data_IF_764423959933
#
_entry.id   IF_764423959933
#
_cell.length_a   1.000
_cell.length_b   1.000
_cell.length_c   1.000
_cell.angle_alpha   90.00
_cell.angle_beta   90.00
_cell.angle_gamma   90.00
#
_symmetry.space_group_name_H-M   'P 1'
#
loop_
_entity.id
_entity.type
_entity.pdbx_description
1 polymer ?
#
# COMPACT_ATOMS: atom_id res chain seq x y z
N UNK A 1 3.42 -5.64 -11.87
CA UNK A 1 3.52 -4.46 -10.68
C UNK A 1 2.17 -3.44 -10.78
N UNK A 2 2.19 -2.98 -9.49
CA UNK A 2 0.99 -2.25 -9.21
C UNK A 2 1.28 -0.95 -8.62
N UNK A 3 0.84 -0.20 -8.75
CA UNK A 3 1.15 1.41 -8.09
C UNK A 3 -0.38 1.74 -7.64
N UNK A 4 -0.92 2.01 -6.65
CA UNK A 4 -2.57 2.76 -6.06
C UNK A 4 -2.84 3.26 -5.41
N UNK A 5 -4.07 3.27 -5.15
CA UNK A 5 -4.68 3.94 -3.80
C UNK A 5 -5.86 2.72 -3.15
N UNK A 6 -5.82 2.71 -1.99
CA UNK A 6 -6.78 2.12 -1.24
C UNK A 6 -7.66 2.98 -0.32
N UNK A 7 -9.17 3.10 -0.50
CA UNK A 7 -9.97 3.92 0.14
C UNK A 7 -10.38 3.12 1.64
N UNK A 8 -10.35 3.30 3.13
CA UNK A 8 -10.76 2.76 4.03
C UNK A 8 -12.30 2.95 3.68
N UNK A 9 -13.18 1.88 4.17
CA UNK A 9 -14.61 2.30 3.64
C UNK A 9 -14.79 0.97 5.30
N UNK A 10 -16.15 1.63 6.43
CA UNK A 10 -15.87 0.78 7.51
C UNK A 10 -15.16 0.06 7.60
N UNK A 11 -14.69 -1.29 8.22
CA UNK A 11 -13.78 -2.09 8.51
C UNK A 11 -12.82 -3.15 7.02
N UNK A 12 -12.40 -2.24 6.14
CA UNK A 12 -12.08 -2.67 5.15
C UNK A 12 -11.33 -2.18 4.15
N UNK A 13 -11.19 -2.21 3.21
CA UNK A 13 -10.12 -0.98 2.33
C UNK A 13 -10.47 -1.38 0.46
N UNK A 14 -11.21 -0.57 -0.11
CA UNK A 14 -11.55 -0.74 -1.35
C UNK A 14 -10.60 0.09 -2.30
N UNK A 15 -10.24 -0.24 -3.37
CA UNK A 15 -9.64 0.36 -4.48
C UNK A 15 -10.11 1.75 -5.31
N UNK A 16 -9.67 2.21 -5.04
CA UNK A 16 -9.27 3.63 -6.07
C UNK A 16 -8.49 4.15 -7.26
N UNK A 17 -8.22 5.06 -7.43
CA UNK A 17 -6.81 5.13 -8.94
C UNK A 17 -5.94 4.43 -8.73
N UNK A 18 -5.76 3.59 -9.65
CA UNK A 18 -4.57 2.26 -9.57
C UNK A 18 -3.63 2.24 -10.69
N UNK A 19 -2.97 2.04 -11.00
CA UNK A 19 -2.23 1.74 -12.31
C UNK A 19 -1.59 0.28 -12.05
N UNK A 20 -1.75 -0.70 -12.86
CA UNK A 20 -1.53 -2.43 -12.92
C UNK A 20 -2.04 -2.87 -14.12
N UNK A 21 -0.90 -3.60 -14.46
CA UNK A 21 -1.09 -4.64 -15.67
C UNK A 21 -2.66 -6.18 -15.23
N UNK A 22 -2.73 -6.09 -13.99
CA UNK A 22 -3.57 -6.88 -13.30
C UNK A 22 -4.62 -5.80 -12.69
N UNK A 23 -5.64 -6.84 -12.49
CA UNK A 23 -7.49 -6.56 -12.06
C UNK A 23 -6.62 -6.54 -10.45
N UNK A 24 -6.72 -5.29 -9.57
CA UNK A 24 -6.32 -5.48 -7.57
C UNK A 24 -7.17 -6.39 -7.13
N UNK A 25 -6.64 -6.71 -6.23
CA UNK A 25 -7.97 -7.24 -5.03
C UNK A 25 -8.22 -5.88 -4.69
N UNK A 26 -9.68 -6.30 -4.48
CA UNK A 26 -10.39 -5.14 -4.02
C UNK A 26 -11.95 -5.80 -3.76
N UNK A 27 -12.76 -5.87 -2.39
CA UNK A 27 -12.33 -5.03 -1.87
C UNK A 27 -11.10 -5.62 -0.77
N UNK A 28 -10.88 -5.47 0.01
CA UNK A 28 -9.26 -5.94 1.29
C UNK A 28 -9.03 -6.06 2.75
N UNK A 29 -9.03 -7.22 3.56
CA UNK A 29 -9.09 -6.68 4.79
C UNK A 29 -7.98 -5.47 5.54
N UNK A 30 -8.24 -5.09 6.78
CA UNK A 30 -7.10 -4.82 7.66
C UNK A 30 -6.12 -5.22 8.31
N UNK A 31 -5.84 -5.98 7.87
CA UNK A 31 -4.94 -7.21 8.85
C UNK A 31 -3.44 -7.19 7.71
N UNK A 32 -3.63 -6.67 6.67
CA UNK A 32 -2.42 -6.42 5.42
C UNK A 32 -1.61 -5.91 5.78
N UNK A 33 -0.84 -5.94 5.05
CA UNK A 33 0.50 -4.08 4.85
C UNK A 33 -0.51 -3.00 5.25
N UNK A 34 -0.94 -2.69 3.89
CA UNK A 34 -2.55 -1.14 3.40
C UNK A 34 -3.06 -1.17 5.08
N UNK A 35 -3.47 -2.02 5.49
CA UNK A 35 -4.50 -1.96 6.50
C UNK A 35 -3.89 -1.82 8.00
N UNK A 36 -2.55 -2.55 8.10
CA UNK A 36 -1.63 -2.14 8.96
C UNK A 36 -0.69 -0.93 9.21
N UNK A 37 -0.56 -0.39 8.07
CA UNK A 37 -0.19 1.03 8.07
C UNK A 37 -1.28 2.16 8.62
N UNK A 38 -2.71 2.48 8.33
CA UNK A 38 -3.44 3.00 8.39
C UNK A 38 -3.79 2.75 9.92
N UNK A 39 -3.96 1.57 10.42
CA UNK A 39 -4.15 1.43 11.63
C UNK A 39 -3.22 2.23 12.31
N UNK A 40 -1.64 1.74 12.42
CA UNK A 40 -0.71 2.50 12.85
C UNK A 40 -0.50 4.10 12.79
N UNK A 41 -1.21 4.60 11.60
CA UNK A 41 -0.76 5.98 10.93
C UNK A 41 0.73 5.84 10.96
N UNK A 42 1.25 4.94 10.51
CA UNK A 42 2.77 4.96 10.04
C UNK A 42 3.10 4.08 8.59
N UNK A 43 3.93 4.55 8.11
CA UNK A 43 4.65 4.05 6.58
C UNK A 43 5.22 2.87 6.68
N UNK A 44 4.71 1.39 5.91
CA UNK A 44 5.48 0.29 6.46
C UNK A 44 6.10 0.05 4.84
N UNK A 45 7.24 -0.16 4.78
CA UNK A 45 8.66 -0.57 4.21
C UNK A 45 8.69 -1.97 4.44
N UNK A 46 8.21 -3.12 3.23
CA UNK A 46 8.29 -4.30 3.38
C UNK A 46 9.30 -4.88 2.62
N UNK A 47 10.49 -5.21 3.09
CA UNK A 47 11.55 -5.10 1.73
C UNK A 47 11.45 -6.79 1.42
N UNK A 48 10.52 -7.82 2.34
CA UNK A 48 9.80 -9.62 1.04
C UNK A 48 8.87 -9.65 2.07
N UNK A 49 7.59 -9.44 1.18
CA UNK A 49 6.51 -9.70 1.55
C UNK A 49 6.42 -10.97 1.68
N UNK A 50 6.89 -12.01 1.95
CA UNK A 50 6.52 -13.82 2.38
C UNK A 50 7.49 -13.26 3.75
N UNK A 51 7.52 -12.48 4.08
CA UNK A 51 8.05 -12.59 5.62
C UNK A 51 7.04 -11.65 6.46
N UNK A 52 6.12 -11.02 5.74
CA UNK A 52 5.47 -10.09 6.28
C UNK A 52 3.97 -11.21 6.85
N UNK A 53 3.47 -11.18 8.06
CA UNK A 53 2.63 -11.61 8.66
C UNK A 53 0.98 -11.35 8.30
N UNK A 54 0.04 -11.81 7.57
CA UNK A 54 -1.07 -11.79 6.96
C UNK A 54 -0.90 -11.01 5.78
N UNK A 55 -0.36 -11.23 5.26
CA UNK A 55 0.07 -10.63 3.79
C UNK A 55 -0.94 -10.89 2.32
N UNK A 56 -1.43 -9.97 2.13
CA UNK A 56 -2.84 -10.29 1.20
C UNK A 56 -2.23 -10.40 -0.29
N UNK A 57 -1.94 -11.56 -0.71
CA UNK A 57 -1.16 -12.28 -2.41
C UNK A 57 -2.43 -11.82 -2.91
N UNK A 58 -2.14 -10.85 -4.13
CA UNK A 58 -2.54 -10.20 -5.56
C UNK A 58 -2.16 -10.25 -6.43
N UNK A 59 -0.44 -10.69 -6.29
CA UNK A 59 0.00 -10.66 -7.69
C UNK A 59 1.23 -11.52 -6.87
N UNK A 60 1.79 -12.27 -7.68
CA UNK A 60 2.86 -13.48 -7.10
C UNK A 60 3.90 -12.98 -7.16
N UNK A 61 3.82 -12.66 -8.58
CA UNK A 61 5.43 -11.48 -8.93
C UNK A 61 5.69 -10.67 -8.09
N UNK A 62 4.80 -10.07 -6.69
CA UNK A 62 5.41 -8.72 -5.90
C UNK A 62 6.48 -9.76 -5.24
N UNK A 63 7.09 -8.91 -4.52
CA UNK A 63 8.02 -9.20 -3.87
C UNK A 63 8.64 -7.99 -2.48
N UNK A 64 8.38 -6.92 -2.81
CA UNK A 64 8.57 -6.12 -1.85
C UNK A 64 7.30 -5.07 -1.68
N UNK A 65 7.11 -4.24 -0.74
CA UNK A 65 5.98 -3.31 -0.70
C UNK A 65 6.64 -2.04 0.23
N UNK A 66 5.77 -0.74 -0.50
CA UNK A 66 5.85 0.29 0.11
C UNK A 66 4.14 0.69 0.40
N UNK A 67 3.43 0.75 1.55
CA UNK A 67 2.20 1.75 2.10
C UNK A 67 2.82 2.85 3.10
N UNK A 68 2.20 3.75 2.24
CA UNK A 68 1.85 5.06 2.95
C UNK A 68 0.19 5.52 3.26
N UNK A 69 0.00 5.94 4.47
CA UNK A 69 -1.51 6.21 5.11
C UNK A 69 -1.62 7.50 5.23
N UNK A 70 -2.45 8.03 4.19
CA UNK A 70 -2.63 9.62 4.39
C UNK A 70 -4.27 9.97 4.79
N UNK A 71 -4.24 10.89 5.33
CA UNK A 71 -6.37 11.61 5.50
C UNK A 71 -5.98 12.49 4.32
N UNK A 72 -7.45 12.63 3.63
CA UNK A 72 -7.58 13.69 2.58
C UNK A 72 -9.14 13.87 2.83
N UNK A 73 -10.04 15.11 3.03
CA UNK A 73 -10.93 15.35 2.84
C UNK A 73 -12.00 14.07 4.27
N UNK A 74 -11.18 14.07 5.31
CA UNK A 74 -11.59 13.33 6.05
C UNK A 74 -12.05 11.48 5.85
N UNK A 75 -11.24 11.24 4.65
CA UNK A 75 -11.00 9.71 4.41
C UNK A 75 -9.73 9.16 4.68
N UNK A 76 -9.93 8.16 5.10
CA UNK A 76 -8.38 7.39 4.99
C UNK A 76 -8.28 7.13 3.83
N UNK A 77 -7.01 7.23 3.76
CA UNK A 77 -6.43 6.61 2.35
C UNK A 77 -5.05 6.31 2.22
N UNK A 78 -4.73 4.30 1.63
CA UNK A 78 -3.12 4.77 1.48
C UNK A 78 -2.17 4.46 0.17
N UNK A 79 -1.33 4.75 -0.06
CA UNK A 79 -0.28 4.65 -1.23
C UNK A 79 0.41 3.24 -1.13
N UNK A 80 0.03 2.01 -2.11
CA UNK A 80 0.79 0.96 -1.99
C UNK A 80 1.28 0.95 -3.46
N UNK A 81 2.33 0.31 -3.00
CA UNK A 81 3.21 0.57 -4.40
C UNK A 81 4.13 -1.09 -4.23
N UNK A 82 3.89 -1.50 -5.58
CA UNK A 82 4.68 -3.45 -4.89
C UNK A 82 5.54 -3.34 -6.09
N UNK A 83 6.71 -4.24 -5.71
CA UNK A 83 7.51 -4.41 -6.35
C UNK A 83 7.81 -6.02 -6.72
N UNK A 84 9.09 -5.82 -8.18
CA UNK A 84 9.21 -7.58 -7.84
C UNK A 84 10.48 -7.95 -7.65
N UNK A 85 10.66 -7.20 -7.33
CA UNK A 85 12.29 -7.12 -6.65
C UNK A 85 12.29 -7.02 -5.10
N UNK A 86 13.27 -7.72 -4.39
CA UNK A 86 13.32 -7.65 -3.20
C UNK A 86 13.59 -6.07 -2.58
N UNK A 87 13.65 -5.51 -1.52
CA UNK A 87 13.93 -4.66 -1.09
C UNK A 87 13.90 -3.54 -1.94
N UNK A 88 12.85 -3.44 -2.49
CA UNK A 88 12.70 -2.19 -3.97
C UNK A 88 12.43 -0.91 -3.23
N UNK A 89 12.14 -0.29 -1.89
CA UNK A 89 11.77 0.51 -1.62
C UNK A 89 12.90 1.11 -0.67
N UNK A 90 13.23 2.08 -0.03
CA UNK A 90 13.45 2.20 1.07
C UNK A 90 13.17 3.66 1.58
N UNK A 91 13.94 4.38 2.73
CA UNK A 91 13.57 5.64 3.12
C UNK A 91 13.24 6.60 2.24
N UNK A 92 14.39 6.66 1.41
CA UNK A 92 14.60 7.70 0.02
C UNK A 92 13.09 7.93 -0.65
N UNK A 93 12.23 6.85 -1.01
CA UNK A 93 11.01 6.26 -1.71
C UNK A 93 10.21 6.94 -0.64
N UNK A 94 9.97 7.06 0.82
CA UNK A 94 9.09 7.44 1.08
C UNK A 94 9.31 8.68 1.56
N UNK A 95 10.34 9.84 1.65
CA UNK A 95 10.28 10.85 1.44
C UNK A 95 9.43 11.32 0.40
N UNK A 96 9.95 10.85 -0.72
CA UNK A 96 9.66 12.03 -2.02
C UNK A 96 7.77 11.38 -2.23
N UNK A 97 7.72 10.38 -2.12
CA UNK A 97 6.51 9.81 -2.21
C UNK A 97 5.43 10.52 -1.18
N UNK A 98 5.40 10.78 0.01
CA UNK A 98 5.27 11.78 0.80
C UNK A 98 5.61 13.08 0.21
N UNK A 99 6.06 13.96 -0.47
CA UNK A 99 6.37 14.92 -1.20
C UNK A 99 5.17 14.74 -2.13
N UNK A 100 5.39 13.70 -2.94
CA UNK A 100 3.60 13.66 -4.09
C UNK A 100 2.61 13.93 -2.91
N UNK A 101 2.21 13.07 -1.90
CA UNK A 101 1.17 12.61 -1.62
C UNK A 101 0.06 14.21 -1.26
N UNK A 102 1.23 14.94 -0.52
CA UNK A 102 0.86 16.40 0.24
C UNK A 102 0.50 16.96 -1.31
N UNK A 103 0.97 17.16 -2.60
CA UNK A 103 0.44 17.68 -3.36
C UNK A 103 -0.51 17.97 -4.44
N UNK A 104 -1.80 16.24 -3.67
CA UNK A 104 -2.57 15.89 -4.21
C UNK A 104 -4.38 16.35 -3.80
#
# INVERSE_FOLDING_TARGET
IFCGFYIQKDNHLEISNYLSDKIPCSPIQMNGVCGQSIMDNNTLIVADVSKFKNHIICDENSKSEIAIPFIKDNKKYVLDIDSKNLGGFDQIDEKYLKEIIEKI
#
